data_IF_198822364091
#
_entry.id   IF_198822364091
#
_cell.length_a   1.000
_cell.length_b   1.000
_cell.length_c   1.000
_cell.angle_alpha   90.00
_cell.angle_beta   90.00
_cell.angle_gamma   90.00
#
_symmetry.space_group_name_H-M   'P 1'
#
loop_
_entity.id
_entity.type
_entity.pdbx_description
1 polymer ?
#
# COMPACT_ATOMS: atom_id res chain seq x y z
N UNK A 1 -25.63 -12.17 -17.61
CA UNK A 1 -25.61 -11.44 -16.66
C UNK A 1 -26.59 -11.54 -15.77
N UNK A 2 -26.75 -11.47 -14.64
CA UNK A 2 -27.64 -11.16 -13.51
C UNK A 2 -27.48 -9.99 -12.77
N UNK A 3 -28.76 -9.55 -13.04
CA UNK A 3 -28.94 -8.12 -11.71
C UNK A 3 -27.85 -8.32 -10.67
N UNK A 4 -28.05 -9.28 -10.24
CA UNK A 4 -27.49 -9.69 -8.61
C UNK A 4 -25.76 -9.89 -8.68
N UNK A 5 -25.51 -10.19 -9.76
CA UNK A 5 -23.82 -10.07 -9.96
C UNK A 5 -22.89 -8.55 -9.90
N UNK A 6 -23.84 -7.77 -10.71
CA UNK A 6 -23.54 -6.63 -10.47
C UNK A 6 -23.72 -5.58 -9.39
N UNK A 7 -24.42 -5.90 -8.53
CA UNK A 7 -24.91 -5.25 -7.37
C UNK A 7 -23.81 -5.78 -6.13
N UNK A 8 -23.79 -7.31 -6.57
CA UNK A 8 -22.54 -8.05 -5.52
C UNK A 8 -21.12 -6.91 -5.68
N UNK A 9 -20.59 -7.09 -6.48
CA UNK A 9 -19.52 -6.12 -7.25
C UNK A 9 -19.46 -4.65 -6.84
N UNK A 10 -20.66 -4.13 -6.97
CA UNK A 10 -20.65 -2.36 -6.97
C UNK A 10 -20.82 -2.29 -5.15
N UNK A 11 -21.12 -3.51 -4.29
CA UNK A 11 -21.25 -3.35 -3.10
C UNK A 11 -19.72 -3.42 -2.63
N UNK A 12 -19.18 -4.82 -3.40
CA UNK A 12 -17.75 -4.96 -2.94
C UNK A 12 -16.48 -3.71 -3.23
N UNK A 13 -16.80 -3.11 -4.22
CA UNK A 13 -16.30 -1.82 -4.87
C UNK A 13 -16.57 -0.57 -4.03
N UNK A 14 -17.66 -0.34 -3.46
CA UNK A 14 -17.31 0.87 -2.75
C UNK A 14 -17.31 0.37 -1.27
N UNK A 15 -17.16 -0.77 -0.88
CA UNK A 15 -16.72 -1.31 0.81
C UNK A 15 -15.35 -0.86 0.47
N UNK A 16 -14.42 -1.10 -0.92
CA UNK A 16 -13.01 -1.28 -0.90
C UNK A 16 -12.65 0.79 -0.92
N UNK A 17 -13.49 1.22 -1.88
CA UNK A 17 -12.89 2.72 -1.85
C UNK A 17 -13.45 2.91 -0.36
N UNK A 18 -14.85 2.69 0.22
CA UNK A 18 -15.09 3.20 1.56
C UNK A 18 -13.57 3.01 2.56
N UNK A 19 -12.82 1.48 2.68
CA UNK A 19 -11.88 1.31 3.66
C UNK A 19 -10.76 1.81 2.80
N UNK A 20 -10.34 2.33 1.18
CA UNK A 20 -9.07 3.08 0.82
C UNK A 20 -9.39 4.40 1.47
N UNK A 21 -10.60 5.00 1.26
CA UNK A 21 -10.88 7.07 1.61
C UNK A 21 -10.85 6.57 3.28
N UNK A 22 -10.87 5.71 3.80
CA UNK A 22 -10.74 5.79 5.66
C UNK A 22 -9.11 5.60 6.15
N UNK A 23 -8.77 4.45 5.46
CA UNK A 23 -7.49 4.66 5.46
C UNK A 23 -6.43 5.88 5.27
N UNK A 24 -6.76 6.47 3.98
CA UNK A 24 -5.30 7.10 3.19
C UNK A 24 -6.25 8.55 3.63
N UNK A 25 -7.38 8.81 3.83
CA UNK A 25 -7.82 10.49 3.90
C UNK A 25 -8.47 10.74 5.60
N UNK A 26 -9.44 9.57 5.73
CA UNK A 26 -9.98 9.82 6.94
C UNK A 26 -9.17 10.09 8.06
N UNK A 27 -8.48 8.59 8.34
CA UNK A 27 -7.59 8.62 9.71
C UNK A 27 -5.75 9.62 9.78
N UNK A 28 -5.58 9.98 8.62
CA UNK A 28 -4.44 11.17 8.28
C UNK A 28 -5.18 12.22 9.09
N UNK A 29 -6.39 12.40 8.66
CA UNK A 29 -7.45 13.72 8.98
C UNK A 29 -7.27 13.81 10.48
N UNK A 30 -8.23 13.03 10.68
CA UNK A 30 -8.39 12.55 12.12
C UNK A 30 -7.07 12.82 13.24
N UNK A 31 -6.45 11.96 12.96
CA UNK A 31 -4.77 12.29 14.01
C UNK A 31 -4.25 13.48 13.70
N UNK A 32 -3.92 14.13 12.54
CA UNK A 32 -3.75 16.00 12.34
C UNK A 32 -4.72 16.88 13.56
N UNK A 33 -6.33 16.56 13.29
CA UNK A 33 -6.83 16.99 14.20
C UNK A 33 -6.90 16.85 15.64
N UNK A 34 -6.12 15.63 16.14
CA UNK A 34 -6.50 15.28 17.42
C UNK A 34 -4.90 15.55 17.80
N UNK A 35 -3.58 15.94 17.13
CA UNK A 35 -2.25 16.31 17.59
C UNK A 35 -2.38 17.75 17.10
N UNK A 36 -3.46 18.42 16.88
CA UNK A 36 -3.59 20.06 16.72
C UNK A 36 -3.31 20.39 15.10
N UNK A 37 -2.20 19.63 14.00
CA UNK A 37 -1.94 19.40 13.41
C UNK A 37 -3.00 20.23 11.70
N UNK A 38 -2.52 21.26 11.15
CA UNK A 38 -3.27 22.00 10.20
C UNK A 38 -3.38 20.76 9.35
N UNK A 39 -4.81 21.03 8.74
CA UNK A 39 -5.27 19.97 7.56
C UNK A 39 -4.27 19.89 6.54
N UNK A 40 -3.91 21.03 5.98
CA UNK A 40 -3.25 21.45 4.86
C UNK A 40 -2.12 20.76 4.58
N UNK A 41 -1.29 20.55 6.20
CA UNK A 41 -0.17 19.69 5.91
C UNK A 41 -0.55 18.46 6.09
N UNK A 42 -1.40 17.76 6.73
CA UNK A 42 -1.69 16.13 6.38
C UNK A 42 -1.78 16.05 4.86
N UNK A 43 -2.79 16.69 4.25
CA UNK A 43 -3.36 16.69 2.86
C UNK A 43 -1.80 16.71 2.26
N UNK A 44 -0.74 17.58 2.14
CA UNK A 44 0.56 17.71 1.90
C UNK A 44 1.13 16.11 1.84
N UNK A 45 1.12 16.15 2.41
CA UNK A 45 1.75 14.60 2.96
C UNK A 45 1.33 13.59 2.52
N UNK A 46 -0.09 13.70 2.48
CA UNK A 46 -0.62 12.39 1.48
C UNK A 46 -0.62 12.53 0.67
N UNK A 47 -1.03 13.90 -0.45
CA UNK A 47 -0.72 13.88 -1.95
C UNK A 47 0.79 13.60 -2.09
N UNK A 48 1.49 14.29 -1.76
CA UNK A 48 3.40 13.57 -1.52
C UNK A 48 3.48 12.27 -1.08
N UNK A 49 2.88 11.60 -0.18
CA UNK A 49 2.82 10.01 -0.50
C UNK A 49 2.67 9.41 -1.52
N UNK A 50 1.25 10.01 -2.17
CA UNK A 50 0.75 8.86 -3.23
C UNK A 50 1.81 9.28 -4.35
N UNK A 51 2.24 10.32 -4.80
CA UNK A 51 3.28 10.76 -5.89
C UNK A 51 4.53 10.48 -5.52
N UNK A 52 5.40 10.65 -4.38
CA UNK A 52 6.72 10.42 -3.99
C UNK A 52 7.18 9.01 -3.46
N UNK A 53 5.99 8.27 -3.09
CA UNK A 53 6.04 6.87 -2.30
C UNK A 53 6.59 7.25 -1.03
N UNK A 54 8.15 6.85 -0.32
CA UNK A 54 8.71 6.20 0.46
C UNK A 54 9.35 8.00 0.71
N UNK A 55 10.01 8.22 -0.57
CA UNK A 55 10.10 9.60 -0.32
C UNK A 55 9.52 10.97 0.22
N UNK A 56 8.32 10.69 0.16
CA UNK A 56 7.54 11.54 1.07
C UNK A 56 7.82 11.76 2.34
N UNK A 57 8.66 10.88 3.06
CA UNK A 57 9.52 11.10 4.48
C UNK A 57 10.18 12.55 4.11
N UNK A 58 11.02 12.71 2.72
CA UNK A 58 11.81 14.01 3.52
C UNK A 58 10.82 15.68 3.23
N UNK A 59 9.38 15.43 2.61
CA UNK A 59 8.29 16.34 2.03
C UNK A 59 7.82 16.38 3.78
N UNK A 60 7.13 15.41 4.71
CA UNK A 60 6.58 15.14 6.07
C UNK A 60 7.76 16.04 6.74
N UNK A 61 8.87 15.85 6.73
CA UNK A 61 9.78 16.11 8.00
C UNK A 61 9.94 17.72 7.21
N UNK A 62 10.60 18.07 5.88
CA UNK A 62 10.49 19.36 5.04
C UNK A 62 9.33 20.41 5.88
N UNK A 63 8.22 19.57 5.85
CA UNK A 63 7.02 20.41 6.50
C UNK A 63 7.60 20.71 8.19
N UNK A 64 8.22 20.51 9.01
CA UNK A 64 8.69 20.29 9.95
C UNK A 64 7.45 19.36 11.08
N UNK A 65 6.74 18.34 10.24
CA UNK A 65 6.05 17.55 11.13
C UNK A 65 7.04 16.48 11.99
N UNK A 66 6.36 16.23 13.25
CA UNK A 66 7.09 15.20 13.88
C UNK A 66 7.43 13.72 13.33
N UNK A 67 8.34 13.32 13.20
CA UNK A 67 8.99 12.02 12.30
C UNK A 67 7.85 10.73 13.11
N UNK A 68 7.53 10.48 14.38
CA UNK A 68 6.69 9.36 14.28
C UNK A 68 5.19 9.74 13.69
N UNK A 69 4.93 10.99 13.04
CA UNK A 69 3.64 11.45 12.50
C UNK A 69 3.58 10.87 11.11
N UNK A 70 4.71 11.30 10.67
CA UNK A 70 5.25 11.18 9.19
C UNK A 70 5.08 9.69 9.15
N UNK A 71 5.74 8.86 9.75
CA UNK A 71 5.66 7.37 9.49
C UNK A 71 4.19 6.92 9.56
N UNK A 72 3.42 7.46 10.56
CA UNK A 72 2.37 6.72 10.58
C UNK A 72 1.04 7.21 9.54
N UNK A 73 1.27 8.44 9.08
CA UNK A 73 0.45 8.80 8.37
C UNK A 73 0.47 8.38 6.97
N UNK A 74 1.94 8.04 6.76
CA UNK A 74 2.66 7.43 5.34
C UNK A 74 2.24 6.35 5.20
N UNK A 75 2.16 5.41 6.54
CA UNK A 75 1.76 3.92 6.77
C UNK A 75 0.73 4.05 6.48
N UNK A 76 -0.60 4.69 7.25
CA UNK A 76 -1.64 4.52 6.80
C UNK A 76 -2.19 4.97 5.09
N UNK A 77 -1.78 6.19 4.56
CA UNK A 77 -1.93 5.68 3.22
C UNK A 77 -1.45 4.53 2.38
N UNK A 78 -0.46 4.21 2.83
CA UNK A 78 0.47 2.73 2.27
C UNK A 78 -0.85 1.73 2.05
N UNK A 79 -1.75 1.36 3.61
CA UNK A 79 -2.39 0.04 3.36
C UNK A 79 -3.32 0.49 2.97
N UNK A 80 -3.73 1.67 3.05
CA UNK A 80 -5.18 2.30 2.09
C UNK A 80 -4.99 1.71 0.85
N UNK A 81 -3.72 2.51 -0.14
CA UNK A 81 -3.51 2.36 -1.55
C UNK A 81 -3.19 0.70 -1.57
N UNK A 82 -2.63 -0.10 -0.91
CA UNK A 82 -2.62 -1.76 -1.01
C UNK A 82 -3.84 -2.36 -0.85
N UNK A 83 -4.62 -1.90 -0.12
CA UNK A 83 -5.49 -2.55 0.09
C UNK A 83 -6.91 -2.40 -1.19
N UNK A 84 -6.73 -1.41 -1.53
CA UNK A 84 -7.73 0.04 -2.66
C UNK A 84 -7.20 -1.05 -4.07
N UNK A 85 -5.94 -1.40 -3.82
CA UNK A 85 -5.53 -2.20 -5.29
C UNK A 85 -6.18 -3.90 -5.40
N UNK A 86 -5.91 -4.01 -4.32
CA UNK A 86 -6.27 -5.66 -3.99
C UNK A 86 -7.41 -5.75 -4.26
N UNK A 87 -8.33 -4.90 -3.82
CA UNK A 87 -10.10 -4.93 -4.25
C UNK A 87 -10.16 -4.53 -5.18
N UNK A 88 -9.65 -3.67 -6.42
CA UNK A 88 -9.67 -3.09 -7.61
C UNK A 88 -9.27 -5.04 -8.42
N UNK A 89 -8.29 -4.89 -8.35
CA UNK A 89 -8.07 -6.55 -9.06
C UNK A 89 -8.82 -7.83 -8.59
N UNK A 90 -9.51 -8.00 -7.54
CA UNK A 90 -10.42 -8.78 -6.87
C UNK A 90 -11.63 -8.02 -7.81
N UNK A 91 -12.18 -7.15 -8.18
CA UNK A 91 -13.51 -6.47 -8.76
C UNK A 91 -12.67 -6.92 -10.28
N UNK A 92 -12.11 -6.67 -10.58
CA UNK A 92 -11.37 -7.40 -11.91
C UNK A 92 -11.56 -9.12 -12.09
N UNK A 93 -11.07 -9.51 -11.28
CA UNK A 93 -11.22 -11.25 -11.29
C UNK A 93 -12.70 -11.95 -11.37
N UNK A 94 -13.76 -10.74 -10.70
CA UNK A 94 -15.00 -11.27 -10.61
C UNK A 94 -15.79 -10.91 -11.83
N UNK A 95 -15.02 -10.17 -12.55
CA UNK A 95 -15.81 -9.92 -13.76
C UNK A 95 -15.08 -10.18 -15.64
N UNK A 96 -14.11 -10.93 -15.24
CA UNK A 96 -13.23 -11.51 -16.36
C UNK A 96 -13.05 -12.92 -16.05
N UNK A 97 -13.70 -13.79 -16.86
CA UNK A 97 -13.34 -15.42 -16.81
C UNK A 97 -11.95 -15.72 -17.28
N UNK A 98 -11.19 -14.83 -18.13
CA UNK A 98 -9.68 -14.96 -18.61
C UNK A 98 -9.01 -14.75 -17.26
N UNK A 99 -9.39 -13.62 -16.77
CA UNK A 99 -8.21 -13.41 -15.37
C UNK A 99 -8.35 -14.28 -14.30
N UNK A 100 -10.07 -14.74 -14.12
CA UNK A 100 -10.22 -15.63 -13.38
C UNK A 100 -9.19 -17.38 -13.42
N UNK A 101 -9.50 -17.37 -15.18
CA UNK A 101 -8.81 -18.63 -15.58
C UNK A 101 -7.48 -18.85 -15.58
N UNK A 102 -6.66 -17.49 -15.38
CA UNK A 102 -5.39 -16.77 -15.16
C UNK A 102 -5.00 -17.48 -14.01
N UNK A 103 -5.51 -16.67 -13.01
CA UNK A 103 -5.55 -16.68 -11.46
C UNK A 103 -5.73 -18.20 -10.99
N UNK A 104 -6.38 -19.01 -11.58
CA UNK A 104 -6.61 -20.47 -11.47
C UNK A 104 -5.42 -21.34 -12.22
N UNK A 105 -5.09 -21.10 -13.07
CA UNK A 105 -3.62 -22.05 -13.87
C UNK A 105 -2.17 -21.34 -12.92
N UNK A 106 -2.45 -20.05 -12.18
CA UNK A 106 -1.18 -20.07 -11.14
C UNK A 106 -1.19 -20.54 -9.84
N UNK A 107 -2.24 -20.62 -9.68
CA UNK A 107 -2.71 -21.26 -8.45
C UNK A 107 -2.50 -22.83 -8.34
N UNK A 108 -2.67 -23.51 -9.77
CA UNK A 108 -2.09 -24.86 -9.56
C UNK A 108 -1.05 -24.70 -10.06
N UNK A 109 -0.55 -24.01 -10.35
CA UNK A 109 1.17 -23.90 -10.33
C UNK A 109 2.03 -23.62 -8.81
N UNK A 110 1.23 -22.86 -8.38
CA UNK A 110 1.51 -22.36 -6.78
C UNK A 110 1.56 -23.36 -6.13
N UNK A 111 0.98 -24.51 -6.24
CA UNK A 111 0.60 -25.71 -4.91
C UNK A 111 1.28 -26.69 -5.44
N UNK A 112 1.83 -26.57 -6.61
CA UNK A 112 3.37 -27.38 -7.26
C UNK A 112 4.20 -27.01 -6.81
N UNK A 113 4.63 -25.83 -6.17
CA UNK A 113 5.72 -25.13 -5.64
C UNK A 113 5.79 -24.40 -4.37
N UNK A 114 5.47 -25.90 -2.90
CA UNK A 114 5.19 -25.15 -1.80
C UNK A 114 6.22 -23.83 -1.21
N UNK A 115 7.66 -24.24 -1.90
CA UNK A 115 8.44 -22.66 -1.39
C UNK A 115 8.16 -21.59 -1.95
N UNK A 116 7.96 -21.51 -2.88
CA UNK A 116 7.14 -20.57 -3.62
C UNK A 116 6.04 -19.80 -2.79
N UNK A 117 5.23 -20.81 -2.62
CA UNK A 117 4.13 -20.25 -1.51
C UNK A 117 4.77 -20.05 -0.33
N UNK A 118 5.51 -20.27 0.41
CA UNK A 118 5.91 -20.36 1.42
C UNK A 118 6.74 -19.34 1.91
N UNK A 119 7.80 -18.58 1.02
CA UNK A 119 8.64 -17.99 0.81
C UNK A 119 8.35 -16.48 0.26
N UNK A 120 7.49 -17.10 -1.09
CA UNK A 120 7.42 -16.38 -1.94
C UNK A 120 6.89 -14.51 -1.78
N UNK A 121 6.30 -14.82 -0.30
CA UNK A 121 5.63 -13.68 0.08
C UNK A 121 6.49 -12.55 0.96
N UNK A 122 8.33 -13.33 1.12
CA UNK A 122 8.99 -12.69 1.74
C UNK A 122 9.78 -11.56 0.96
N UNK A 123 9.62 -12.18 -0.65
CA UNK A 123 10.66 -11.46 -1.96
C UNK A 123 9.58 -9.89 -1.76
N UNK A 124 8.73 -9.48 -1.28
CA UNK A 124 7.60 -8.65 -1.28
C UNK A 124 8.10 -7.46 -0.52
N UNK A 125 9.00 -8.05 0.66
CA UNK A 125 9.81 -6.95 1.74
C UNK A 125 10.62 -6.13 0.87
N UNK A 126 11.39 -6.37 -0.05
CA UNK A 126 12.80 -5.74 -1.00
C UNK A 126 11.94 -4.93 -2.12
N UNK A 127 10.58 -5.04 -2.57
CA UNK A 127 10.20 -4.51 -3.35
C UNK A 127 10.18 -3.28 -3.61
N UNK A 128 9.18 -3.08 -2.28
CA UNK A 128 9.05 -1.21 -1.34
C UNK A 128 10.13 -0.52 -1.81
N UNK A 129 11.48 -1.31 -2.13
CA UNK A 129 12.40 -0.19 -1.80
C UNK A 129 12.58 0.33 -3.69
N UNK A 130 12.10 -0.04 -4.33
CA UNK A 130 12.42 0.81 -5.87
C UNK A 130 11.35 1.76 -5.97
N UNK A 131 11.83 2.80 -5.76
CA UNK A 131 11.13 3.74 -5.62
C UNK A 131 10.35 4.69 -6.23
N UNK A 132 9.87 4.38 -7.72
CA UNK A 132 8.37 4.20 -8.74
C UNK A 132 7.48 3.26 -8.97
N UNK A 133 7.56 1.69 -8.71
CA UNK A 133 7.08 1.00 -9.15
C UNK A 133 6.83 -0.07 -7.79
N UNK A 134 8.13 -0.01 -6.87
CA UNK A 134 7.69 -0.69 -5.62
C UNK A 134 6.73 -1.24 -5.21
N UNK A 135 5.68 -0.20 -4.83
CA UNK A 135 4.81 -0.37 -3.38
C UNK A 135 3.56 -1.04 -4.42
N UNK A 136 3.26 -0.21 -5.56
CA UNK A 136 2.31 -0.46 -6.11
C UNK A 136 2.13 -1.80 -7.07
N UNK A 137 3.10 -2.10 -7.72
CA UNK A 137 3.58 -3.63 -7.91
C UNK A 137 3.91 -4.99 -7.25
N UNK A 138 4.26 -4.43 -5.71
CA UNK A 138 4.13 -5.77 -4.83
C UNK A 138 3.08 -6.14 -4.76
N UNK A 139 2.12 -5.29 -4.70
CA UNK A 139 0.50 -5.25 -3.98
C UNK A 139 -0.52 -5.81 -5.45
N UNK A 140 0.23 -5.62 -6.26
CA UNK A 140 -0.28 -6.29 -7.68
C UNK A 140 0.93 -7.85 -7.88
N UNK A 141 1.53 -7.96 -8.04
CA UNK A 141 2.53 -9.31 -7.99
C UNK A 141 1.81 -10.37 -6.89
N UNK A 142 1.41 -10.07 -5.44
CA UNK A 142 1.02 -10.98 -4.42
C UNK A 142 -0.35 -11.38 -4.73
N UNK A 143 -0.62 -10.75 -5.42
CA UNK A 143 -2.26 -10.86 -5.93
C UNK A 143 -2.26 -11.86 -7.25
N UNK A 144 -1.26 -11.25 -8.05
CA UNK A 144 -1.37 -12.08 -9.32
C UNK A 144 -0.95 -13.76 -8.88
N UNK A 145 -0.01 -13.95 -8.14
CA UNK A 145 0.23 -15.27 -7.60
C UNK A 145 -0.22 -15.42 -6.55
N UNK A 146 -1.44 -15.29 -5.94
CA UNK A 146 -2.84 -15.57 -4.95
C UNK A 146 -1.85 -15.83 -3.67
N UNK A 147 -0.62 -15.09 -3.48
CA UNK A 147 -0.02 -15.16 -2.13
C UNK A 147 -0.96 -14.69 -0.84
N UNK A 148 -1.14 -15.35 0.00
CA UNK A 148 -2.01 -14.71 1.47
C UNK A 148 -1.85 -13.54 1.49
N UNK A 149 -3.21 -13.19 1.42
CA UNK A 149 -3.58 -11.12 1.79
C UNK A 149 -2.95 -10.89 2.78
N UNK A 150 -3.14 -11.03 3.67
CA UNK A 150 -2.34 -10.94 5.02
C UNK A 150 -1.15 -10.78 5.13
N UNK A 151 -0.65 -12.09 5.00
CA UNK A 151 1.09 -12.23 4.69
C UNK A 151 1.64 -11.12 3.53
N UNK A 152 1.07 -11.03 2.23
CA UNK A 152 1.45 -10.34 1.25
C UNK A 152 1.44 -8.87 1.75
N UNK A 153 0.31 -8.74 3.06
CA UNK A 153 0.36 -6.89 3.59
C UNK A 153 1.47 -6.86 4.64
N UNK A 154 1.74 -7.75 5.18
CA UNK A 154 2.26 -7.31 6.33
C UNK A 154 4.02 -7.22 5.90
N UNK A 155 4.18 -7.91 4.46
CA UNK A 155 5.29 -7.95 4.20
C UNK A 155 5.97 -6.66 3.38
N UNK A 156 4.56 -6.39 2.66
CA UNK A 156 4.66 -4.70 1.69
C UNK A 156 5.37 -3.90 3.02
N UNK A 157 4.27 -4.00 3.80
CA UNK A 157 3.53 -2.89 5.05
C UNK A 157 5.33 -2.98 5.76
N UNK A 158 6.04 -4.27 5.83
CA UNK A 158 7.29 -4.00 6.80
C UNK A 158 8.25 -3.59 5.77
N UNK A 159 8.57 -3.67 4.45
CA UNK A 159 9.77 -3.18 3.77
C UNK A 159 9.01 -1.51 3.21
N UNK A 160 8.34 -1.19 3.60
CA UNK A 160 7.76 0.24 3.34
C UNK A 160 8.14 0.75 4.52
N UNK A 161 8.04 -0.04 5.96
CA UNK A 161 8.45 0.83 6.99
C UNK A 161 9.57 0.73 7.39
N UNK A 162 10.71 -0.13 6.79
CA UNK A 162 11.51 0.37 7.07
C UNK A 162 12.49 1.08 5.50
N UNK A 163 12.07 1.17 4.83
CA UNK A 163 12.62 2.05 3.70
C UNK A 163 12.05 3.60 3.71
N UNK A 164 11.35 3.63 4.54
CA UNK A 164 10.65 4.91 4.88
C UNK A 164 11.63 5.53 6.24
N UNK A 165 11.74 4.79 7.30
CA UNK A 165 12.46 4.74 8.04
C UNK A 165 13.49 5.18 8.27
N UNK A 166 14.27 4.45 7.04
CA UNK A 166 16.13 4.76 6.57
C UNK A 166 16.38 5.84 6.14
N UNK A 167 15.13 6.76 5.22
CA UNK A 167 15.24 7.15 4.86
C UNK A 167 14.93 8.78 5.47
N UNK A 168 14.03 9.09 6.71
CA UNK A 168 13.70 9.31 7.89
C UNK A 168 15.07 9.96 8.46
N UNK A 169 15.90 8.56 8.92
CA UNK A 169 16.81 8.47 9.01
C UNK A 169 18.17 9.43 8.36
N UNK A 170 18.11 9.31 7.04
CA UNK A 170 19.08 10.27 6.14
C UNK A 170 18.66 11.63 6.61
N UNK A 171 16.79 11.87 6.62
CA UNK A 171 16.96 13.36 6.68
C UNK A 171 17.34 13.81 7.84
N UNK A 172 16.72 13.14 8.56
CA UNK A 172 17.41 13.68 10.21
C UNK A 172 18.76 13.86 10.55
N UNK A 173 20.17 13.19 9.70
CA UNK A 173 20.74 12.74 10.35
C UNK A 173 22.28 12.81 9.33
N UNK A 174 21.81 13.03 7.79
CA UNK A 174 23.03 13.04 6.91
C UNK A 174 23.49 13.60 5.82
N UNK A 175 22.41 14.91 5.76
CA UNK A 175 22.54 15.76 4.72
C UNK A 175 23.43 17.13 4.75
N UNK A 176 23.74 17.08 6.25
CA UNK A 176 24.17 18.40 6.79
C UNK A 176 25.43 17.67 7.47
N UNK A 177 25.87 16.36 7.39
CA UNK A 177 27.33 15.82 7.17
C UNK A 177 28.46 15.47 6.41
N UNK A 178 27.30 15.49 4.86
CA UNK A 178 28.40 15.21 4.02
C UNK A 178 28.23 16.14 2.41
N UNK A 179 27.44 17.34 2.67
CA UNK A 179 27.23 18.52 2.37
C UNK A 179 27.94 19.73 2.98
#
# INVERSE_FOLDING_TARGET
MTLSGTIIWLRQAARALSFAVVFTTLLPLLLGFALGIPSALVLGLVSSTFILQANAAFVGLGMGLHPVVVLVVMTLVQVGAVLAILFICDAFAMQSERVQGLLRRTEEKMQKMPYLGRYGAATLIILPAMPIIGLYSSALIGWILRWDRRWSLFFITLGWVLVTVFLMLTALGVVNMIF
#
